data_IF_278518492120
#
_entry.id   IF_278518492120
#
_cell.length_a   1.000
_cell.length_b   1.000
_cell.length_c   1.000
_cell.angle_alpha   90.00
_cell.angle_beta   90.00
_cell.angle_gamma   90.00
#
_symmetry.space_group_name_H-M   'P 1'
#
loop_
_entity.id
_entity.type
_entity.pdbx_description
1 polymer ?
#
# COMPACT_ATOMS: atom_id res chain seq x y z
N UNK A 1 -38.25 35.66 28.68
CA UNK A 1 -38.27 34.16 28.30
C UNK A 1 -38.92 33.98 26.86
N UNK A 2 -37.89 33.36 25.71
CA UNK A 2 -38.69 32.85 24.83
C UNK A 2 -38.30 31.89 24.42
N UNK A 3 -38.31 30.41 24.89
CA UNK A 3 -37.55 29.37 24.39
C UNK A 3 -37.76 29.19 22.80
N UNK A 4 -36.42 28.65 22.06
CA UNK A 4 -37.01 28.44 20.54
C UNK A 4 -35.73 27.12 20.63
N UNK A 5 -36.65 26.13 20.06
CA UNK A 5 -36.18 24.83 19.07
C UNK A 5 -35.16 24.63 19.45
N UNK A 6 -34.58 22.94 19.74
CA UNK A 6 -33.37 22.36 19.31
C UNK A 6 -33.70 21.72 18.05
N UNK A 7 -32.95 21.88 17.27
CA UNK A 7 -32.79 21.24 15.70
C UNK A 7 -32.43 20.08 16.50
N UNK A 8 -33.28 18.67 15.88
CA UNK A 8 -32.59 17.36 16.23
C UNK A 8 -31.93 16.94 15.09
N UNK A 9 -30.56 17.23 15.08
CA UNK A 9 -29.89 16.71 13.51
C UNK A 9 -29.67 15.63 13.63
N UNK A 10 -30.50 14.57 12.37
CA UNK A 10 -30.23 13.23 12.29
C UNK A 10 -28.91 12.60 12.46
N UNK A 11 -28.34 12.43 13.69
CA UNK A 11 -27.24 11.43 13.18
C UNK A 11 -27.10 10.47 12.41
N UNK A 12 -26.31 10.70 11.06
CA UNK A 12 -25.85 9.90 10.12
C UNK A 12 -24.66 8.86 10.97
N UNK A 13 -25.67 7.87 11.26
CA UNK A 13 -24.65 6.53 11.76
C UNK A 13 -24.29 5.52 10.93
N UNK A 14 -23.75 6.03 9.29
CA UNK A 14 -23.66 5.29 8.67
C UNK A 14 -22.08 4.68 9.04
N UNK A 15 -21.56 5.01 9.47
CA UNK A 15 -19.80 4.60 9.60
C UNK A 15 -19.54 3.11 10.37
N UNK A 16 -20.24 3.31 11.49
CA UNK A 16 -20.36 1.68 12.23
C UNK A 16 -21.03 0.45 11.73
N UNK A 17 -21.93 0.79 10.98
CA UNK A 17 -22.38 -0.41 10.23
C UNK A 17 -21.45 -1.17 8.97
N UNK A 18 -20.65 -0.41 8.50
CA UNK A 18 -19.99 -0.33 7.02
C UNK A 18 -18.64 -1.19 7.68
N UNK A 19 -18.05 -0.39 8.66
CA UNK A 19 -16.89 -0.96 10.25
C UNK A 19 -17.68 -2.48 10.03
N UNK A 20 -18.78 -2.62 10.93
CA UNK A 20 -19.49 -3.97 11.24
C UNK A 20 -19.23 -5.53 10.03
N UNK A 21 -19.57 -4.69 9.18
CA UNK A 21 -19.76 -5.43 7.85
C UNK A 21 -18.48 -6.48 7.22
N UNK A 22 -17.46 -5.13 7.28
CA UNK A 22 -16.06 -5.73 6.68
C UNK A 22 -15.43 -6.93 7.86
N UNK A 23 -15.60 -6.35 9.09
CA UNK A 23 -15.22 -7.20 10.34
C UNK A 23 -16.07 -8.62 10.27
N UNK A 24 -16.91 -8.54 10.15
CA UNK A 24 -17.50 -9.94 10.07
C UNK A 24 -17.30 -11.06 8.71
N UNK A 25 -16.96 -9.72 7.67
CA UNK A 25 -16.62 -10.71 6.69
C UNK A 25 -15.08 -11.07 6.50
N UNK A 26 -14.42 -10.91 7.62
CA UNK A 26 -13.35 -11.68 7.79
C UNK A 26 -13.18 -12.39 8.66
N UNK A 27 -14.27 -12.44 9.94
CA UNK A 27 -14.15 -13.35 11.02
C UNK A 27 -14.91 -14.22 10.00
N UNK A 28 -15.80 -14.54 9.48
CA UNK A 28 -15.95 -15.52 8.50
C UNK A 28 -15.19 -16.35 7.77
N UNK A 29 -14.36 -15.65 6.79
CA UNK A 29 -13.10 -16.08 6.04
C UNK A 29 -12.55 -16.43 7.15
N UNK A 30 -11.91 -16.20 8.17
CA UNK A 30 -10.75 -16.99 9.03
C UNK A 30 -11.33 -18.51 9.59
N UNK A 31 -12.78 -18.04 10.47
CA UNK A 31 -13.41 -19.39 10.51
C UNK A 31 -13.08 -20.43 9.43
N UNK A 32 -13.79 -20.05 7.78
CA UNK A 32 -13.32 -20.91 6.97
C UNK A 32 -12.46 -21.51 6.48
N UNK A 33 -11.50 -20.39 6.60
CA UNK A 33 -10.18 -21.26 6.38
C UNK A 33 -9.34 -21.75 6.91
N UNK A 34 -9.62 -22.28 8.32
CA UNK A 34 -8.82 -23.43 9.21
C UNK A 34 -9.10 -24.45 9.10
N UNK A 35 -10.37 -25.36 8.30
CA UNK A 35 -11.20 -26.70 8.09
C UNK A 35 -10.87 -26.91 6.76
N UNK A 36 -10.61 -25.86 5.69
CA UNK A 36 -10.39 -26.21 4.51
C UNK A 36 -8.80 -26.50 3.70
N UNK A 37 -8.32 -26.94 3.51
CA UNK A 37 -7.60 -27.15 2.70
C UNK A 37 -6.74 -25.53 1.95
N UNK A 38 -5.96 -24.81 2.07
CA UNK A 38 -6.03 -23.91 1.63
C UNK A 38 -4.54 -24.22 0.44
N UNK A 39 -5.13 -24.01 -0.77
CA UNK A 39 -3.28 -24.52 -1.54
C UNK A 39 -2.75 -23.08 -1.48
N UNK A 40 -0.95 -23.62 -1.44
CA UNK A 40 -0.01 -23.21 -1.19
C UNK A 40 0.04 -21.70 -1.66
N UNK A 41 -0.61 -21.66 -2.80
CA UNK A 41 -0.69 -20.26 -3.67
C UNK A 41 -1.47 -19.41 -3.14
N UNK A 42 -2.12 -19.50 -2.00
CA UNK A 42 -3.05 -18.57 -1.39
C UNK A 42 -2.25 -18.62 -0.24
N UNK A 43 -1.92 -19.41 0.96
CA UNK A 43 -1.69 -19.81 2.06
C UNK A 43 -0.30 -18.97 2.35
N UNK A 44 0.53 -18.99 1.32
CA UNK A 44 1.63 -17.91 1.29
C UNK A 44 1.06 -16.00 2.00
N UNK A 45 0.28 -16.11 2.11
CA UNK A 45 -0.27 -14.89 2.09
C UNK A 45 -0.58 -14.70 3.62
N UNK A 46 -0.55 -15.74 4.49
CA UNK A 46 -0.96 -15.60 5.85
C UNK A 46 0.34 -15.45 6.38
N UNK A 47 1.43 -15.72 6.00
CA UNK A 47 2.82 -15.49 6.92
C UNK A 47 3.21 -14.26 6.46
N UNK A 48 3.03 -13.27 7.21
CA UNK A 48 3.44 -11.77 6.72
C UNK A 48 5.01 -11.45 7.73
N UNK A 49 5.34 -10.53 7.09
CA UNK A 49 6.12 -9.89 7.46
C UNK A 49 5.86 -9.23 9.17
N UNK A 50 6.90 -8.82 10.14
CA UNK A 50 6.20 -8.88 11.60
C UNK A 50 6.41 -6.80 11.03
N UNK A 51 5.12 -6.63 12.53
CA UNK A 51 4.65 -5.09 12.58
C UNK A 51 5.67 -3.75 13.02
N UNK A 52 6.47 -4.50 13.40
CA UNK A 52 7.95 -3.73 13.76
C UNK A 52 8.78 -3.43 12.44
N UNK A 53 9.37 -4.11 11.65
CA UNK A 53 10.08 -4.37 10.41
C UNK A 53 8.91 -3.43 9.36
N UNK A 54 7.95 -4.00 9.33
CA UNK A 54 7.02 -2.97 8.04
C UNK A 54 6.93 -1.51 8.31
N UNK A 55 6.45 -1.20 9.69
CA UNK A 55 6.82 0.35 9.82
C UNK A 55 7.89 0.84 9.74
N UNK A 56 9.09 0.48 10.18
CA UNK A 56 10.40 0.63 9.32
C UNK A 56 10.67 0.93 8.24
N UNK A 57 10.34 0.08 7.50
CA UNK A 57 10.62 -0.12 6.03
C UNK A 57 9.64 0.93 5.62
N UNK A 58 8.70 1.10 5.87
CA UNK A 58 7.67 2.11 5.36
C UNK A 58 7.90 3.54 5.66
N UNK A 59 8.39 3.90 6.83
CA UNK A 59 8.74 5.16 7.17
C UNK A 59 10.22 5.64 6.36
N UNK A 60 11.08 4.71 6.42
CA UNK A 60 12.46 5.20 5.40
C UNK A 60 12.45 5.35 4.21
N UNK A 61 11.26 4.30 3.62
CA UNK A 61 11.14 5.14 1.74
C UNK A 61 9.65 5.41 1.45
N UNK A 62 9.35 6.50 2.19
CA UNK A 62 8.05 6.93 2.05
C UNK A 62 8.03 7.86 0.83
N UNK A 63 7.46 8.22 0.08
CA UNK A 63 7.25 9.09 -1.13
C UNK A 63 6.73 10.74 -0.64
N UNK A 64 7.62 11.42 -1.38
CA UNK A 64 7.22 12.52 -0.93
C UNK A 64 6.05 13.25 -1.11
N UNK A 65 5.90 14.34 -0.33
CA UNK A 65 4.28 14.93 -0.37
C UNK A 65 4.13 15.73 -1.41
N UNK A 66 2.80 16.14 -1.73
CA UNK A 66 2.90 16.91 -2.70
C UNK A 66 3.73 18.40 -2.68
N UNK A 67 3.57 18.98 -1.57
CA UNK A 67 4.06 20.36 -1.43
C UNK A 67 5.41 20.22 -1.38
N UNK A 68 6.34 19.18 -0.97
CA UNK A 68 7.39 18.98 -0.86
C UNK A 68 8.16 18.60 -2.43
N UNK A 69 7.42 18.12 -2.96
CA UNK A 69 7.53 17.61 -4.68
C UNK A 69 7.40 19.02 -5.15
N UNK A 70 6.39 20.02 -5.10
CA UNK A 70 6.70 21.46 -5.93
C UNK A 70 7.54 22.09 -5.37
N UNK A 71 8.55 22.16 -3.79
CA UNK A 71 9.30 22.86 -3.43
C UNK A 71 10.40 22.75 -4.34
N UNK A 72 10.63 20.92 -4.26
CA UNK A 72 11.65 20.08 -4.84
C UNK A 72 11.66 20.84 -6.59
N UNK A 73 10.34 21.09 -7.32
CA UNK A 73 10.71 21.63 -8.29
C UNK A 73 10.66 22.90 -8.66
N UNK A 74 10.10 23.86 -7.82
CA UNK A 74 10.56 25.42 -7.56
C UNK A 74 12.39 25.29 -7.41
N UNK A 75 13.30 24.45 -6.71
CA UNK A 75 14.34 24.81 -6.34
C UNK A 75 15.22 23.83 -7.42
N UNK A 76 14.79 23.15 -8.35
CA UNK A 76 15.35 22.29 -9.31
C UNK A 76 15.15 23.62 -10.13
N UNK A 77 14.08 24.51 -10.60
CA UNK A 77 13.87 25.57 -11.71
C UNK A 77 14.71 26.59 -11.63
N UNK A 78 14.91 26.97 -10.16
CA UNK A 78 16.12 27.97 -9.70
C UNK A 78 17.49 27.52 -9.71
N UNK A 79 18.03 26.29 -9.65
CA UNK A 79 19.55 25.79 -10.02
C UNK A 79 19.68 25.74 -11.59
N UNK A 80 18.27 25.35 -12.28
CA UNK A 80 18.30 25.48 -14.18
C UNK A 80 18.17 26.92 -14.68
N UNK A 81 18.46 27.69 -14.19
CA UNK A 81 18.49 29.26 -14.69
C UNK A 81 19.93 29.34 -14.53
N UNK A 82 20.49 29.04 -16.24
CA UNK A 82 21.45 29.14 -16.52
C UNK A 82 22.70 28.10 -16.87
N UNK A 83 22.13 26.88 -15.96
CA UNK A 83 23.09 25.61 -16.35
C UNK A 83 22.02 24.70 -16.40
N UNK A 84 21.83 23.95 -18.00
CA UNK A 84 20.72 22.78 -18.51
C UNK A 84 20.57 21.89 -17.23
N UNK A 85 18.90 21.13 -17.81
CA UNK A 85 19.11 20.27 -16.59
C UNK A 85 19.69 18.91 -15.85
N UNK A 86 20.60 19.52 -15.06
CA UNK A 86 21.51 17.96 -14.74
C UNK A 86 20.66 16.86 -13.78
N UNK A 87 20.56 15.52 -14.44
CA UNK A 87 20.04 14.41 -13.63
C UNK A 87 20.69 14.26 -12.23
N UNK A 88 19.27 14.79 -11.38
CA UNK A 88 20.07 14.69 -10.00
C UNK A 88 19.16 12.74 -9.57
N UNK A 89 20.57 12.50 -8.79
CA UNK A 89 20.16 10.79 -8.32
C UNK A 89 18.88 10.88 -7.29
N UNK A 90 18.58 10.21 -7.69
CA UNK A 90 16.83 10.10 -6.89
C UNK A 90 17.09 8.94 -5.70
N UNK A 91 16.60 9.56 -4.57
CA UNK A 91 16.28 8.59 -3.26
C UNK A 91 15.32 6.84 -3.79
N UNK A 92 15.75 6.10 -3.69
CA UNK A 92 14.77 4.99 -3.78
C UNK A 92 13.27 5.20 -2.50
N UNK A 93 11.79 5.15 -3.21
CA UNK A 93 10.70 5.09 -2.80
C UNK A 93 9.99 4.05 -2.98
N UNK A 94 8.98 4.34 -1.79
CA UNK A 94 7.92 3.08 -2.34
C UNK A 94 7.66 3.14 -3.71
N UNK A 95 6.92 2.44 -4.65
CA UNK A 95 6.10 2.59 -5.66
C UNK A 95 4.85 1.93 -5.73
N UNK A 96 4.07 2.02 -6.62
CA UNK A 96 2.74 1.63 -6.17
C UNK A 96 2.47 0.22 -7.55
N UNK A 97 1.16 -0.70 -7.31
CA UNK A 97 1.06 -1.52 -7.96
C UNK A 97 0.77 -1.63 -9.65
N UNK A 98 1.05 -0.66 -10.18
CA UNK A 98 0.82 -0.61 -11.84
C UNK A 98 2.23 -0.79 -12.33
N UNK A 99 3.57 0.00 -11.12
CA UNK A 99 4.51 -0.22 -12.04
C UNK A 99 5.44 -1.70 -11.76
N UNK A 100 5.13 -2.35 -10.28
CA UNK A 100 5.75 -2.71 -10.00
C UNK A 100 6.62 -4.04 -11.13
N UNK A 101 5.24 -4.54 -12.02
CA UNK A 101 5.37 -5.71 -12.80
C UNK A 101 6.56 -5.43 -13.44
N UNK A 102 6.62 -4.26 -14.21
CA UNK A 102 7.92 -3.80 -15.24
C UNK A 102 9.40 -4.17 -14.48
N UNK A 103 8.98 -2.89 -13.22
CA UNK A 103 10.52 -3.07 -12.37
C UNK A 103 10.81 -4.09 -12.12
N UNK A 104 10.10 -5.39 -11.99
CA UNK A 104 10.53 -6.37 -11.88
C UNK A 104 11.07 -7.00 -12.62
N UNK A 105 10.07 -7.20 -13.76
CA UNK A 105 10.38 -7.72 -14.38
C UNK A 105 12.08 -7.42 -15.68
N UNK A 106 12.47 -5.81 -15.31
CA UNK A 106 13.51 -5.02 -15.42
C UNK A 106 14.76 -5.43 -14.64
N UNK A 107 14.67 -6.62 -13.84
CA UNK A 107 15.06 -6.39 -12.55
C UNK A 107 15.94 -5.47 -11.55
N UNK A 108 14.92 -4.34 -11.78
CA UNK A 108 15.26 -2.86 -10.78
C UNK A 108 14.52 -2.87 -9.63
N UNK A 109 13.84 -3.92 -9.71
CA UNK A 109 13.38 -4.18 -7.86
C UNK A 109 14.30 -4.49 -7.28
N UNK A 110 14.12 -4.10 -5.72
CA UNK A 110 15.34 -4.87 -4.39
C UNK A 110 14.56 -5.75 -3.60
N UNK A 111 13.61 -5.21 -3.33
CA UNK A 111 12.65 -5.68 -2.22
C UNK A 111 11.13 -5.40 -3.07
N UNK A 112 9.93 -6.55 -2.95
CA UNK A 112 8.78 -6.21 -3.03
C UNK A 112 7.67 -6.68 -1.71
N UNK A 113 6.87 -5.63 -1.41
CA UNK A 113 6.10 -5.68 -0.16
C UNK A 113 4.99 -6.09 -0.61
N UNK A 114 4.12 -7.03 0.25
CA UNK A 114 3.03 -7.37 -0.69
C UNK A 114 1.65 -7.18 0.48
N UNK A 115 0.87 -6.80 0.12
CA UNK A 115 -0.48 -6.84 1.18
C UNK A 115 -1.05 -7.93 1.45
N UNK A 116 -1.13 -8.35 2.30
CA UNK A 116 -1.94 -10.16 2.52
C UNK A 116 -3.17 -10.40 2.93
N UNK A 117 -3.76 -8.85 2.74
CA UNK A 117 -5.24 -9.30 2.71
C UNK A 117 -5.65 -7.84 1.27
N UNK A 118 -6.03 -8.62 0.28
CA UNK A 118 -6.14 -7.75 -0.92
C UNK A 118 -7.62 -8.32 -1.46
N UNK A 119 -8.53 -7.67 -1.47
CA UNK A 119 -9.63 -8.11 -2.63
C UNK A 119 -9.94 -7.75 -3.54
N UNK A 120 -10.18 -8.18 -4.76
CA UNK A 120 -9.45 -9.71 -5.21
C UNK A 120 -8.26 -10.17 -4.66
N UNK A 121 -8.15 -11.35 -4.66
CA UNK A 121 -6.57 -11.91 -4.35
C UNK A 121 -5.99 -12.42 -5.61
N UNK A 122 -6.31 -12.48 -6.70
CA UNK A 122 -6.33 -12.51 -8.36
C UNK A 122 -5.09 -11.55 -8.56
N UNK A 123 -5.16 -10.33 -8.39
CA UNK A 123 -4.36 -9.00 -8.55
C UNK A 123 -3.44 -9.64 -7.42
N UNK A 124 -2.72 -10.08 -6.67
CA UNK A 124 -1.08 -10.67 -6.36
C UNK A 124 -1.04 -12.37 -6.25
N UNK A 125 -1.93 -13.04 -6.52
CA UNK A 125 -1.34 -14.25 -6.48
C UNK A 125 -0.21 -14.74 -7.81
N UNK A 126 -0.15 -14.13 -8.30
CA UNK A 126 0.99 -14.90 -9.23
C UNK A 126 2.66 -13.74 -8.96
N UNK A 127 2.40 -13.02 -8.02
CA UNK A 127 3.57 -12.55 -7.82
C UNK A 127 4.71 -13.30 -7.59
N UNK A 128 4.58 -13.84 -5.87
CA UNK A 128 5.60 -14.71 -5.42
C UNK A 128 6.37 -15.67 -6.76
N UNK A 129 5.49 -16.36 -7.37
CA UNK A 129 6.04 -16.98 -8.35
C UNK A 129 7.04 -15.70 -9.11
N UNK A 130 6.58 -15.17 -9.70
CA UNK A 130 7.28 -14.01 -10.67
C UNK A 130 8.20 -13.26 -10.09
N UNK A 131 8.40 -13.04 -8.64
CA UNK A 131 9.55 -12.66 -8.00
C UNK A 131 10.78 -13.87 -8.32
N UNK A 132 10.15 -15.30 -7.34
CA UNK A 132 11.36 -16.09 -7.80
C UNK A 132 12.05 -16.38 -8.73
N UNK A 133 10.86 -16.47 -10.27
CA UNK A 133 12.37 -16.59 -11.03
C UNK A 133 12.91 -15.30 -11.67
N UNK A 134 12.53 -14.07 -11.11
CA UNK A 134 13.71 -13.66 -11.34
C UNK A 134 14.49 -12.98 -10.66
N UNK A 135 14.58 -13.63 -9.48
CA UNK A 135 15.69 -13.32 -8.50
C UNK A 135 15.34 -12.31 -7.34
N UNK A 136 14.28 -11.72 -7.59
CA UNK A 136 14.02 -11.01 -6.21
C UNK A 136 13.48 -11.00 -4.81
N UNK A 137 14.11 -11.01 -3.50
CA UNK A 137 13.03 -11.50 -2.57
C UNK A 137 11.70 -10.64 -2.36
N UNK A 138 10.96 -11.57 -1.56
CA UNK A 138 9.54 -11.22 -1.07
C UNK A 138 9.58 -11.04 -0.02
N UNK A 139 8.80 -10.24 0.54
CA UNK A 139 8.19 -9.96 1.90
C UNK A 139 6.26 -9.60 2.33
#
# INVERSE_FOLDING_TARGET
>A
MLKGKKAKGKKVVLAPVVVKKQEAKKRQRAILYKPLKVPPAINQFTQALDRQTATQLAHKYRPGTKQETKQRLLARADKSTGKGDVPTKRPPVLRGVNTFTTLVQNKKAQLVVIAHYVDPIELVVFLPALFRKMGSPTA
#
